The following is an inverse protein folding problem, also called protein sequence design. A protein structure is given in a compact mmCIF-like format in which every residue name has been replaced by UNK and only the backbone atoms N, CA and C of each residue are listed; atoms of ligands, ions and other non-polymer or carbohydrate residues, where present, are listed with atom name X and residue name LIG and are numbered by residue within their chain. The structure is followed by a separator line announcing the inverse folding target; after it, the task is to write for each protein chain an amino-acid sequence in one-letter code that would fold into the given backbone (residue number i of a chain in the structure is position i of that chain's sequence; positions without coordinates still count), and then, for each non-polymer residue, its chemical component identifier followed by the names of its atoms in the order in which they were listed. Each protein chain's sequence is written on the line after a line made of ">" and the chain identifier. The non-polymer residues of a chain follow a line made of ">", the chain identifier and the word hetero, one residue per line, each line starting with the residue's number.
data_IF_294740417209
#
_entry.id   IF_294740417209
#
_cell.length_a   1.000
_cell.length_b   1.000
_cell.length_c   1.000
_cell.angle_alpha   90.00
_cell.angle_beta   90.00
_cell.angle_gamma   90.00
#
_symmetry.space_group_name_H-M   'P 1'
#
loop_
_entity.id
_entity.type
_entity.pdbx_description
1 polymer ?
#
# COMPACT_ATOMS: atom_id res chain seq x y z
N UNK A 1 -8.72 12.96 9.87
CA UNK A 1 -9.65 13.50 8.57
C UNK A 1 -11.17 12.98 8.95
N UNK A 2 -11.04 11.47 9.10
CA UNK A 2 -12.36 10.94 8.73
C UNK A 2 -13.24 10.71 9.60
N UNK A 3 -13.09 11.45 11.38
CA UNK A 3 -14.34 12.04 12.26
C UNK A 3 -14.97 13.31 11.37
N UNK A 4 -13.87 14.03 10.49
CA UNK A 4 -14.67 15.35 10.40
C UNK A 4 -15.51 15.09 9.34
N UNK A 5 -15.06 14.49 8.20
CA UNK A 5 -16.20 13.80 7.32
C UNK A 5 -17.17 13.20 7.16
N UNK A 6 -17.51 12.69 8.41
CA UNK A 6 -18.44 11.48 8.90
C UNK A 6 -19.32 12.52 9.09
N UNK A 7 -19.12 13.67 9.33
CA UNK A 7 -19.95 15.22 10.06
C UNK A 7 -20.53 15.71 8.53
N UNK A 8 -20.42 15.09 7.45
CA UNK A 8 -20.82 15.99 6.20
C UNK A 8 -20.99 14.93 5.50
N UNK A 9 -21.79 14.01 5.00
CA UNK A 9 -22.32 13.42 4.62
C UNK A 9 -21.68 13.37 2.61
N UNK A 10 -22.45 15.05 2.29
CA UNK A 10 -22.15 15.00 0.92
C UNK A 10 -20.46 15.10 0.73
N UNK A 11 -19.78 15.65 1.89
CA UNK A 11 -18.34 15.64 1.63
C UNK A 11 -17.63 14.26 1.36
N UNK A 12 -18.29 13.32 2.18
CA UNK A 12 -17.29 12.40 2.52
C UNK A 12 -17.71 11.71 1.52
N UNK A 13 -19.32 11.75 0.74
CA UNK A 13 -19.31 10.55 -0.53
C UNK A 13 -18.42 11.61 -2.14
N UNK A 14 -18.40 12.26 -2.04
CA UNK A 14 -17.39 13.16 -3.01
C UNK A 14 -16.07 12.99 -2.60
N UNK A 15 -15.26 12.52 -1.45
CA UNK A 15 -14.28 11.86 -1.18
C UNK A 15 -14.50 10.48 -1.60
N UNK A 16 -15.02 9.80 -1.32
CA UNK A 16 -15.01 8.41 -1.68
C UNK A 16 -14.87 8.33 -3.49
N UNK A 17 -16.06 9.11 -4.15
CA UNK A 17 -16.24 9.17 -5.34
C UNK A 17 -14.72 8.93 -6.39
N UNK A 18 -14.05 10.66 -5.27
CA UNK A 18 -12.56 10.78 -6.09
C UNK A 18 -11.67 9.38 -5.72
N UNK A 19 -11.40 8.64 -4.89
CA UNK A 19 -10.41 7.69 -4.04
C UNK A 19 -11.02 6.59 -5.21
N UNK A 20 -12.14 6.29 -5.39
CA UNK A 20 -12.39 5.22 -6.44
C UNK A 20 -12.14 5.42 -7.71
N UNK A 21 -12.27 6.60 -8.59
CA UNK A 21 -11.78 7.44 -9.55
C UNK A 21 -10.32 7.34 -9.35
N UNK A 22 -9.71 7.65 -8.67
CA UNK A 22 -7.71 7.45 -8.37
C UNK A 22 -7.80 5.94 -8.82
N UNK A 23 -8.52 5.29 -8.10
CA UNK A 23 -8.24 3.63 -8.00
C UNK A 23 -8.23 3.01 -9.25
N UNK A 24 -9.13 3.62 -10.05
CA UNK A 24 -9.05 2.99 -12.09
C UNK A 24 -7.96 3.46 -12.36
N UNK A 25 -6.87 4.06 -11.91
CA UNK A 25 -5.86 4.31 -12.92
C UNK A 25 -5.04 3.23 -13.53
N UNK A 26 -4.03 3.19 -14.93
CA UNK A 26 -3.68 2.20 -15.02
C UNK A 26 -2.48 1.45 -13.52
N UNK A 27 -1.81 3.28 -13.65
CA UNK A 27 -0.64 2.57 -12.35
C UNK A 27 -1.48 2.04 -11.05
N UNK A 28 -2.43 1.75 -10.76
CA UNK A 28 -2.85 1.32 -9.75
C UNK A 28 -3.63 0.12 -9.41
N UNK A 29 -2.98 -0.69 -10.78
CA UNK A 29 -4.12 -2.12 -11.13
C UNK A 29 -2.99 -2.93 -9.94
N UNK A 30 -3.84 -4.27 -10.03
CA UNK A 30 -3.70 -5.27 -8.96
C UNK A 30 -3.00 -6.01 -9.30
N UNK A 31 -3.04 -6.21 -10.65
CA UNK A 31 -1.76 -7.16 -11.44
C UNK A 31 -0.16 -6.57 -11.02
N UNK A 32 -0.34 -5.73 -10.31
CA UNK A 32 1.48 -5.33 -10.10
C UNK A 32 1.74 -6.50 -8.71
N UNK A 33 0.39 -6.01 -7.87
CA UNK A 33 0.35 -6.69 -6.69
C UNK A 33 0.42 -8.06 -6.79
N UNK A 34 -0.45 -8.52 -7.29
CA UNK A 34 -0.19 -10.25 -8.01
C UNK A 34 0.97 -11.09 -8.37
N UNK A 35 1.71 -10.10 -9.55
CA UNK A 35 2.52 -10.63 -10.06
C UNK A 35 3.59 -10.41 -9.60
N UNK A 36 4.44 -9.38 -8.26
CA UNK A 36 5.32 -8.99 -7.72
C UNK A 36 4.85 -9.55 -5.96
N UNK A 37 3.94 -9.95 -5.87
CA UNK A 37 4.00 -10.61 -4.27
C UNK A 37 4.50 -11.91 -4.18
N UNK A 38 4.59 -12.13 -2.75
CA UNK A 38 5.14 -14.03 -2.61
C UNK A 38 4.68 -15.09 -2.39
N UNK A 39 2.98 -14.45 -3.22
CA UNK A 39 1.88 -15.36 -3.62
C UNK A 39 2.62 -16.89 -3.52
N UNK A 40 3.14 -17.15 -5.02
CA UNK A 40 3.77 -18.62 -5.09
C UNK A 40 4.32 -19.14 -4.62
N UNK A 41 5.37 -18.90 -3.52
CA UNK A 41 6.12 -19.14 -2.40
C UNK A 41 5.54 -19.79 -1.24
N UNK A 42 4.20 -19.11 -1.08
CA UNK A 42 3.36 -19.91 0.13
C UNK A 42 2.83 -21.20 0.04
N UNK A 43 3.01 -22.20 1.40
CA UNK A 43 2.43 -23.29 1.33
C UNK A 43 0.84 -23.62 1.00
N UNK A 44 0.64 -24.61 0.31
CA UNK A 44 -1.13 -24.41 -0.05
C UNK A 44 -1.87 -24.69 1.26
N UNK A 45 -2.99 -23.72 1.13
CA UNK A 45 -3.78 -23.93 2.17
C UNK A 45 -3.29 -22.61 2.94
N UNK A 46 -2.63 -22.02 2.63
CA UNK A 46 -1.39 -20.49 3.48
C UNK A 46 -2.32 -19.19 3.61
N UNK A 47 -2.51 -18.94 4.63
CA UNK A 47 -3.28 -17.84 4.72
C UNK A 47 -2.87 -16.63 4.67
N UNK A 48 -3.67 -15.40 4.01
CA UNK A 48 -3.17 -14.23 3.53
C UNK A 48 -4.03 -13.21 4.68
N UNK A 49 -4.08 -12.29 5.02
CA UNK A 49 -4.45 -11.35 6.19
C UNK A 49 -4.23 -9.96 5.16
N UNK A 50 -5.73 -9.45 4.70
CA UNK A 50 -5.70 -8.20 4.18
C UNK A 50 -6.32 -7.11 4.80
N UNK A 51 -5.27 -6.30 5.64
CA UNK A 51 -5.93 -5.37 7.01
C UNK A 51 -5.97 -4.34 5.70
N UNK A 52 -7.49 -3.86 6.66
CA UNK A 52 -7.91 -2.91 6.18
C UNK A 52 -8.21 -2.56 4.61
N UNK A 53 -8.40 -3.98 4.46
CA UNK A 53 -8.47 -4.61 3.10
C UNK A 53 -10.50 -4.36 2.09
N UNK A 54 -10.87 -3.50 2.97
CA UNK A 54 -11.95 -3.04 2.63
C UNK A 54 -13.22 -3.69 1.93
N UNK A 55 -13.35 -3.67 0.38
CA UNK A 55 -14.35 -5.09 0.05
C UNK A 55 -14.02 -5.82 -0.67
N UNK A 56 -12.26 -6.21 -0.52
CA UNK A 56 -11.60 -6.97 -1.10
C UNK A 56 -10.92 -7.57 -2.05
N UNK A 57 -10.89 -6.30 -2.96
CA UNK A 57 -10.25 -6.66 -4.49
C UNK A 57 -9.35 -7.16 -4.65
N UNK A 58 -8.61 -6.72 -3.60
CA UNK A 58 -7.24 -7.42 -3.47
C UNK A 58 -7.07 -8.93 -3.32
N UNK A 59 -7.56 -9.52 -2.26
CA UNK A 59 -7.91 -10.37 -2.34
C UNK A 59 -8.75 -11.75 -3.52
N UNK A 60 -9.58 -11.13 -4.12
CA UNK A 60 -10.00 -12.19 -5.25
C UNK A 60 -8.90 -11.89 -5.64
N UNK A 61 -7.87 -10.48 -6.84
CA UNK A 61 -7.66 -10.53 -7.74
C UNK A 61 -6.18 -11.95 -7.48
N UNK A 62 -6.01 -11.80 -6.09
CA UNK A 62 -4.66 -13.14 -5.45
C UNK A 62 -5.07 -14.21 -6.35
N UNK A 63 -6.40 -14.42 -5.49
CA UNK A 63 -6.99 -15.68 -5.44
C UNK A 63 -7.47 -16.37 -6.69
N UNK A 64 -7.71 -15.16 -7.95
CA UNK A 64 -8.13 -15.92 -9.22
C UNK A 64 -6.72 -16.11 -9.99
N UNK A 65 -5.45 -16.23 -9.41
CA UNK A 65 -4.17 -16.86 -9.99
C UNK A 65 -3.60 -17.59 -8.43
N UNK A 66 -3.62 -17.70 -7.57
CA UNK A 66 -3.60 -18.37 -6.75
C UNK A 66 -4.28 -19.45 -5.81
N UNK A 67 -5.07 -19.80 -6.12
CA UNK A 67 -6.71 -20.40 -5.69
C UNK A 67 -6.19 -21.81 -4.86
N UNK A 68 -5.05 -21.87 -4.17
CA UNK A 68 -4.81 -22.90 -3.02
C UNK A 68 -4.46 -21.86 -1.69
N UNK A 69 -4.75 -20.64 -2.22
CA UNK A 69 -4.55 -20.03 -0.59
C UNK A 69 -5.95 -19.45 0.16
N UNK A 70 -5.71 -18.91 1.21
CA UNK A 70 -6.81 -18.65 1.92
C UNK A 70 -6.84 -17.13 2.45
N UNK A 71 -7.55 -16.71 2.08
CA UNK A 71 -7.76 -15.10 2.37
C UNK A 71 -9.04 -14.87 3.27
N UNK A 72 -8.09 -13.70 4.06
CA UNK A 72 -9.30 -13.18 5.37
C UNK A 72 -9.33 -11.78 5.19
N UNK A 73 -10.28 -11.33 4.38
CA UNK A 73 -9.93 -9.36 4.33
C UNK A 73 -10.51 -8.93 6.23
N UNK A 74 -10.15 -8.36 6.45
CA UNK A 74 -10.32 -6.99 7.84
C UNK A 74 -10.65 -5.86 7.40
N UNK A 75 -11.49 -5.41 8.37
CA UNK A 75 -11.87 -3.99 8.15
C UNK A 75 -12.90 -3.20 9.44
N UNK A 76 -12.89 -2.40 9.53
CA UNK A 76 -13.98 -2.08 10.22
C UNK A 76 -15.19 -3.12 10.16
N UNK A 77 -16.45 -2.62 11.37
CA UNK A 77 -17.43 -3.02 11.06
C UNK A 77 -18.42 -2.52 10.06
N UNK A 78 -18.43 -1.26 9.95
CA UNK A 78 -19.43 -0.47 9.00
C UNK A 78 -18.86 -1.07 7.35
N UNK A 79 -17.64 -1.31 7.52
CA UNK A 79 -16.87 -1.15 6.07
C UNK A 79 -17.28 -2.44 5.58
N UNK A 80 -17.11 -3.90 6.63
CA UNK A 80 -17.49 -4.91 6.49
C UNK A 80 -19.36 -4.83 6.40
N UNK A 81 -19.82 -4.30 6.67
CA UNK A 81 -21.53 -4.30 6.52
C UNK A 81 -21.79 -4.15 5.21
N UNK A 82 -21.36 -2.58 5.10
CA UNK A 82 -21.45 -2.17 3.53
C UNK A 82 -20.48 -2.64 2.31
N UNK A 83 -20.08 -3.47 2.71
CA UNK A 83 -19.07 -4.54 1.59
C UNK A 83 -19.69 -4.87 0.35
N UNK A 84 -19.66 -4.81 -0.65
CA UNK A 84 -19.93 -5.35 -2.31
C UNK A 84 -19.90 -6.94 -1.97
N UNK A 85 -20.97 -7.87 -2.14
CA UNK A 85 -20.58 -9.38 -2.66
C UNK A 85 -19.51 -9.82 -3.70
N UNK A 86 -18.56 -10.68 -3.30
CA UNK A 86 -17.94 -10.95 -4.67
C UNK A 86 -18.20 -12.23 -4.96
N UNK A 87 -17.69 -12.71 -6.13
CA UNK A 87 -17.95 -13.64 -7.17
C UNK A 87 -17.93 -14.61 -6.64
N UNK A 88 -19.23 -15.32 -6.82
CA UNK A 88 -19.32 -17.18 -6.09
C UNK A 88 -18.14 -17.98 -6.18
N UNK A 89 -17.53 -18.15 -7.06
CA UNK A 89 -16.31 -19.05 -7.21
C UNK A 89 -15.43 -18.42 -6.18
N UNK A 90 -14.95 -17.20 -5.07
CA UNK A 90 -14.01 -16.86 -4.20
C UNK A 90 -15.18 -16.99 -3.16
N UNK A 91 -15.52 -17.54 -2.79
CA UNK A 91 -16.65 -17.46 -1.50
C UNK A 91 -15.87 -18.65 -0.74
N UNK A 92 -15.87 -19.64 -1.11
CA UNK A 92 -14.92 -20.49 -0.56
C UNK A 92 -13.40 -20.33 0.00
N UNK A 93 -12.96 -19.84 -0.45
CA UNK A 93 -11.36 -18.73 -0.13
C UNK A 93 -11.38 -17.68 0.27
N UNK A 94 -12.04 -16.82 0.39
CA UNK A 94 -12.13 -15.04 0.58
C UNK A 94 -13.17 -14.88 1.16
N UNK A 95 -12.65 -15.13 2.90
CA UNK A 95 -13.63 -14.35 4.11
C UNK A 95 -13.74 -13.06 4.40
N UNK A 96 -14.20 -12.49 4.82
CA UNK A 96 -14.20 -11.13 5.71
C UNK A 96 -14.32 -11.29 7.01
N UNK A 97 -13.83 -10.08 7.87
CA UNK A 97 -13.86 -10.46 9.15
C UNK A 97 -13.89 -8.70 9.86
N UNK A 98 -14.37 -8.41 10.83
CA UNK A 98 -14.62 -7.13 11.33
C UNK A 98 -12.93 -7.64 12.88
N UNK A 99 -12.18 -6.16 12.12
CA UNK A 99 -11.51 -5.85 12.93
C UNK A 99 -10.99 -4.46 13.18
N UNK A 100 -9.96 -3.99 14.16
CA UNK A 100 -9.61 -2.60 13.95
C UNK A 100 -7.99 -2.96 14.20
N UNK A 101 -7.22 -2.94 13.74
CA UNK A 101 -5.88 -2.88 13.54
C UNK A 101 -4.91 -2.03 14.57
N UNK A 102 -5.78 -1.59 15.08
CA UNK A 102 -5.30 -0.75 16.77
C UNK A 102 -5.45 -1.41 17.59
N UNK A 103 -6.35 -2.79 17.52
CA UNK A 103 -6.09 -3.89 18.35
C UNK A 103 -5.22 -5.01 18.80
N UNK A 104 -4.76 -5.92 19.35
CA UNK A 104 -4.16 -6.73 18.59
C UNK A 104 -4.92 -7.79 17.84
N UNK A 105 -3.90 -8.22 16.58
CA UNK A 105 -4.24 -9.07 15.50
C UNK A 105 -4.71 -10.41 16.27
N UNK A 106 -5.97 -10.98 15.58
CA UNK A 106 -7.09 -12.10 16.27
C UNK A 106 -6.30 -13.32 15.16
N UNK A 107 -5.59 -12.75 14.24
CA UNK A 107 -5.28 -14.19 12.97
C UNK A 107 -4.28 -14.55 13.58
N UNK A 108 -3.48 -15.72 14.15
CA UNK A 108 -2.57 -16.13 14.58
C UNK A 108 -1.43 -16.88 13.43
N UNK A 109 -0.61 -17.06 13.52
CA UNK A 109 0.41 -17.83 12.02
C UNK A 109 0.16 -17.67 10.96
N UNK A 110 -0.63 -16.70 9.89
CA UNK A 110 -0.67 -16.22 8.55
C UNK A 110 0.52 -16.31 8.04
N UNK A 111 0.52 -17.26 6.87
CA UNK A 111 1.46 -16.79 6.07
C UNK A 111 2.14 -15.42 5.87
N UNK A 112 1.26 -14.55 5.22
CA UNK A 112 0.83 -13.11 4.77
C UNK A 112 -0.05 -12.11 5.93
N UNK A 113 0.52 -10.82 5.85
CA UNK A 113 -0.03 -9.83 6.48
C UNK A 113 0.09 -9.02 5.46
N UNK A 114 -1.05 -8.33 4.68
CA UNK A 114 -1.29 -7.26 3.79
C UNK A 114 -1.42 -6.27 4.35
N UNK A 115 -0.58 -4.69 3.87
CA UNK A 115 -0.98 -3.33 4.17
C UNK A 115 -1.37 -3.27 2.59
N UNK A 116 -2.67 -2.30 2.23
CA UNK A 116 -2.24 -1.85 1.06
C UNK A 116 -3.27 -0.25 1.89
N UNK A 117 -2.61 0.43 1.14
CA UNK A 117 -2.83 2.20 1.32
C UNK A 117 -3.60 1.81 2.93
N UNK A 118 -2.38 1.84 3.53
CA UNK A 118 -2.68 1.95 5.10
C UNK A 118 -1.98 2.85 5.81
N UNK A 119 -0.44 2.64 5.73
CA UNK A 119 0.23 3.29 6.73
C UNK A 119 0.82 4.89 5.94
N UNK A 120 0.15 4.97 4.36
CA UNK A 120 0.28 6.45 4.40
C UNK A 120 -0.62 7.42 5.29
N UNK A 121 -1.40 7.12 5.59
CA UNK A 121 -2.63 7.57 6.27
C UNK A 121 -2.22 7.88 7.67
N UNK A 122 -0.84 7.27 8.54
CA UNK A 122 -0.87 7.45 9.73
C UNK A 122 0.57 8.07 9.77
N UNK A 123 1.03 8.57 10.83
CA UNK A 123 2.33 9.25 11.46
C UNK A 123 2.98 7.48 12.17
N UNK A 124 4.33 8.44 11.80
CA UNK A 124 4.80 7.07 12.43
C UNK A 124 4.35 6.38 13.82
N UNK A 125 4.11 7.08 14.77
CA UNK A 125 4.05 7.06 16.23
C UNK A 125 2.69 5.65 15.87
N UNK A 126 1.67 5.74 15.03
CA UNK A 126 0.63 4.98 14.87
C UNK A 126 1.02 3.65 14.45
N UNK A 127 1.70 4.14 13.22
CA UNK A 127 2.63 2.56 11.71
C UNK A 127 2.74 2.05 13.08
N UNK A 128 3.51 2.34 14.12
CA UNK A 128 4.18 1.11 15.09
C UNK A 128 3.20 0.74 16.00
N UNK A 129 2.63 1.53 16.89
CA UNK A 129 1.10 0.68 16.84
C UNK A 129 0.94 0.00 15.95
N UNK A 130 0.45 0.28 15.28
CA UNK A 130 -0.46 -1.23 14.16
C UNK A 130 0.66 -2.48 14.00
N UNK A 131 1.84 -1.95 14.01
CA UNK A 131 2.77 -3.16 14.11
C UNK A 131 3.12 -3.83 15.10
N UNK A 132 3.12 -3.17 16.33
CA UNK A 132 3.10 -3.64 17.52
C UNK A 132 2.00 -4.67 17.60
N UNK A 133 0.59 -4.09 17.51
CA UNK A 133 -0.49 -5.14 17.33
C UNK A 133 -0.55 -6.42 16.92
N UNK A 134 0.09 -6.10 15.35
CA UNK A 134 0.79 -7.40 14.72
C UNK A 134 1.36 -8.42 15.37
N UNK A 135 2.81 -7.96 16.24
CA UNK A 135 3.35 -8.46 16.83
C UNK A 135 3.12 -10.23 17.38
N UNK A 136 1.91 -10.17 18.11
CA UNK A 136 1.84 -11.27 18.88
C UNK A 136 0.91 -12.29 18.03
N UNK A 137 0.67 -11.99 16.73
CA UNK A 137 0.27 -12.85 15.87
C UNK A 137 1.61 -13.28 14.79
N UNK A 138 2.25 -13.16 14.77
CA UNK A 138 3.87 -14.02 14.07
C UNK A 138 3.87 -14.74 14.60
N UNK A 139 4.24 -15.24 13.74
CA UNK A 139 5.52 -16.72 13.78
C UNK A 139 6.39 -16.91 12.78
N UNK A 140 7.26 -17.61 13.24
CA UNK A 140 8.55 -17.96 12.38
C UNK A 140 8.15 -17.71 11.00
N UNK A 141 8.84 -17.20 9.76
CA UNK A 141 9.12 -17.19 8.57
C UNK A 141 7.57 -16.45 8.13
N UNK A 142 6.74 -15.70 9.03
CA UNK A 142 5.65 -14.98 8.74
C UNK A 142 5.83 -13.66 8.21
N UNK A 143 5.36 -13.51 6.97
CA UNK A 143 5.39 -12.07 6.20
C UNK A 143 5.04 -11.24 6.37
N UNK A 144 5.30 -9.64 5.85
CA UNK A 144 4.02 -8.81 6.12
C UNK A 144 4.89 -7.56 4.62
N UNK A 145 3.52 -7.98 4.04
CA UNK A 145 3.91 -7.16 2.71
C UNK A 145 3.03 -5.66 2.81
N UNK A 146 3.58 -5.28 2.05
CA UNK A 146 3.23 -3.75 1.95
C UNK A 146 2.85 -3.48 0.47
N UNK A 147 2.01 -2.97 0.55
CA UNK A 147 1.71 -2.02 -1.34
C UNK A 147 1.50 -0.61 -1.04
N UNK A 148 2.22 0.22 -1.35
CA UNK A 148 2.31 1.49 -1.12
C UNK A 148 3.37 2.45 -1.94
N UNK A 149 3.17 3.20 -2.12
CA UNK A 149 4.44 4.38 -2.53
C UNK A 149 5.44 3.95 -2.08
N UNK A 150 6.67 3.74 -2.76
CA UNK A 150 7.89 4.20 -1.92
C UNK A 150 8.59 5.37 -2.63
N UNK A 151 9.00 5.91 -1.92
CA UNK A 151 9.91 7.55 -2.75
C UNK A 151 11.24 7.06 -3.25
N UNK A 152 11.54 7.46 -4.05
CA UNK A 152 13.00 7.13 -4.69
C UNK A 152 14.51 7.91 -3.68
N UNK A 153 15.10 6.64 -3.58
CA UNK A 153 15.90 7.72 -2.70
C UNK A 153 16.56 9.27 -3.07
N UNK A 154 16.63 9.82 -2.16
CA UNK A 154 17.10 11.51 -2.52
C UNK A 154 18.29 11.39 -3.48
N UNK A 155 17.71 12.22 -4.13
CA UNK A 155 19.09 12.61 -5.52
C UNK A 155 18.78 11.27 -6.67
N UNK A 156 17.64 10.35 -7.02
CA UNK A 156 17.54 10.00 -7.53
C UNK A 156 16.02 9.89 -8.20
N UNK A 157 16.21 9.64 -9.63
CA UNK A 157 14.75 9.52 -10.19
C UNK A 157 14.80 8.22 -10.35
N UNK A 158 13.09 7.90 -10.30
CA UNK A 158 12.51 6.77 -11.03
C UNK A 158 12.76 6.29 -12.34
N UNK A 159 13.24 5.59 -13.26
CA UNK A 159 13.34 6.07 -14.69
C UNK A 159 11.99 6.24 -15.03
N UNK A 160 10.77 5.43 -15.05
CA UNK A 160 9.54 5.55 -15.19
C UNK A 160 9.25 7.34 -15.77
N UNK A 161 9.47 8.30 -14.30
CA UNK A 161 9.28 9.52 -14.24
C UNK A 161 10.25 10.32 -15.46
N UNK A 162 11.45 10.19 -15.14
CA UNK A 162 12.67 10.90 -16.16
C UNK A 162 11.77 10.48 -18.10
N UNK A 163 11.52 9.07 -18.09
CA UNK A 163 10.89 8.77 -19.62
C UNK A 163 9.33 9.84 -19.66
N UNK A 164 8.29 9.73 -18.77
CA UNK A 164 7.13 11.36 -18.82
C UNK A 164 7.74 12.33 -18.47
N UNK A 165 8.73 12.71 -17.87
CA UNK A 165 9.32 13.81 -18.13
C UNK A 165 9.72 14.06 -19.34
N UNK A 166 10.50 13.59 -20.09
CA UNK A 166 10.84 13.61 -21.47
C UNK A 166 9.79 14.04 -22.38
N UNK A 167 8.74 12.77 -22.02
CA UNK A 167 8.04 13.26 -23.13
C UNK A 167 6.78 14.41 -22.92
N UNK A 168 6.45 15.10 -22.00
CA UNK A 168 5.71 15.94 -21.62
C UNK A 168 6.32 17.81 -21.61
N UNK A 169 8.04 17.25 -21.05
CA UNK A 169 8.88 18.85 -20.99
C UNK A 169 8.97 19.54 -22.36
N UNK A 170 8.83 18.31 -23.58
CA UNK A 170 8.92 19.37 -25.04
C UNK A 170 7.82 20.24 -25.58
N UNK A 171 6.22 19.66 -24.65
CA UNK A 171 5.15 19.93 -25.45
C UNK A 171 4.82 21.28 -24.66
N UNK A 172 5.93 21.39 -23.42
CA UNK A 172 4.69 22.63 -22.81
C UNK A 172 6.32 23.93 -22.73
N UNK A 173 7.62 23.53 -22.82
CA UNK A 173 8.49 24.59 -23.16
C UNK A 173 9.20 24.71 -24.43
N UNK A 174 9.53 25.63 -25.33
CA UNK A 174 10.00 25.86 -26.30
C UNK A 174 11.86 24.70 -26.24
N UNK A 175 12.38 24.26 -27.25
CA UNK A 175 13.48 23.64 -27.18
C UNK A 175 14.84 24.34 -26.90
N UNK A 176 14.71 25.80 -26.96
CA UNK A 176 15.72 26.85 -27.07
C UNK A 176 16.08 26.81 -25.33
N UNK A 177 15.29 26.79 -24.00
CA UNK A 177 15.36 27.13 -22.82
C UNK A 177 15.89 25.53 -21.95
N UNK A 178 16.22 24.70 -22.77
CA UNK A 178 15.94 23.04 -22.31
C UNK A 178 17.49 22.88 -21.91
N UNK A 179 19.18 23.91 -22.41
CA UNK A 179 20.19 23.45 -21.49
C UNK A 179 20.44 24.42 -20.34
N UNK A 180 19.44 24.72 -19.63
CA UNK A 180 19.94 25.09 -18.21
C UNK A 180 19.14 24.50 -17.42
N UNK A 181 18.46 23.06 -18.04
CA UNK A 181 17.28 22.79 -16.77
C UNK A 181 17.54 20.95 -16.38
N UNK A 182 18.87 20.97 -16.36
CA UNK A 182 19.50 19.74 -15.72
C UNK A 182 19.09 19.40 -14.36
N UNK A 183 19.29 20.43 -13.59
CA UNK A 183 19.35 20.61 -12.35
C UNK A 183 17.18 20.62 -11.72
N UNK A 184 16.60 21.32 -12.88
CA UNK A 184 15.41 21.82 -13.06
C UNK A 184 14.37 20.57 -13.45
N UNK A 185 14.57 19.68 -14.23
CA UNK A 185 13.89 18.08 -14.33
C UNK A 185 14.10 17.37 -12.97
N UNK A 186 15.22 17.59 -12.10
CA UNK A 186 15.51 16.71 -10.92
C UNK A 186 14.39 17.31 -9.87
N UNK A 187 14.10 18.76 -9.28
CA UNK A 187 13.68 19.07 -8.84
C UNK A 187 11.91 18.90 -9.31
N UNK A 188 11.65 19.42 -10.56
CA UNK A 188 9.93 18.36 -10.67
C UNK A 188 9.74 17.07 -10.32
N UNK A 189 10.19 16.20 -10.85
CA UNK A 189 10.13 14.75 -10.21
C UNK A 189 9.99 14.97 -9.13
N UNK A 190 11.04 15.76 -8.14
CA UNK A 190 10.94 15.35 -6.57
C UNK A 190 9.11 15.95 -5.87
N UNK A 191 8.99 16.73 -6.89
CA UNK A 191 7.63 17.72 -6.98
C UNK A 191 6.55 16.96 -6.79
N UNK A 192 6.95 16.22 -7.90
CA UNK A 192 4.90 14.79 -7.59
C UNK A 192 5.22 14.39 -6.99
N UNK A 193 6.24 13.50 -5.83
CA UNK A 193 6.20 13.03 -5.07
C UNK A 193 5.61 13.80 -3.44
N UNK A 194 7.08 14.75 -3.70
CA UNK A 194 6.52 16.07 -2.86
C UNK A 194 5.19 16.51 -2.75
N UNK A 195 4.42 16.51 -3.54
CA UNK A 195 2.94 16.68 -3.58
C UNK A 195 1.75 16.16 -3.20
N UNK A 196 2.24 14.53 -3.22
CA UNK A 196 1.51 13.79 -2.73
C UNK A 196 1.93 13.46 -0.61
N UNK A 197 3.05 13.58 -0.48
CA UNK A 197 3.98 13.76 1.00
C UNK A 197 2.97 14.91 1.28
N UNK A 198 2.65 15.87 1.31
CA UNK A 198 2.48 17.41 1.36
C UNK A 198 1.17 17.40 1.45
N UNK A 199 0.11 16.78 0.71
CA UNK A 199 -1.14 16.21 1.05
C UNK A 199 -1.44 15.28 1.75
N UNK A 200 -0.28 14.78 1.93
CA UNK A 200 -0.70 13.16 3.49
C UNK A 200 0.07 14.24 4.58
N UNK A 201 1.02 14.83 4.67
CA UNK A 201 1.13 16.25 5.57
C UNK A 201 -0.08 17.05 6.11
N UNK A 202 -0.45 17.39 5.34
CA UNK A 202 -1.38 18.50 5.54
C UNK A 202 -2.84 17.86 5.90
N UNK A 203 -3.05 16.66 5.38
CA UNK A 203 -4.68 16.28 5.56
C UNK A 203 -4.43 15.15 6.86
N UNK A 204 -3.65 14.50 6.83
CA UNK A 204 -3.24 13.22 8.04
C UNK A 204 -2.24 13.33 9.04
N UNK A 205 -1.50 14.37 8.69
CA UNK A 205 -0.22 14.47 9.55
C UNK A 205 0.27 13.09 9.32
N UNK A 206 0.70 12.64 8.33
CA UNK A 206 1.17 11.43 7.86
C UNK A 206 2.38 11.45 6.47
N UNK A 207 3.31 10.81 6.21
CA UNK A 207 4.00 10.90 4.84
C UNK A 207 4.14 9.58 4.30
N UNK A 208 4.39 10.14 2.99
CA UNK A 208 5.72 8.53 2.10
C UNK A 208 6.34 8.48 2.79
N UNK A 209 7.08 7.16 2.45
CA UNK A 209 8.23 6.99 2.86
C UNK A 209 9.32 6.44 1.84
N UNK A 210 10.72 6.97 1.81
CA UNK A 210 11.62 5.83 1.28
C UNK A 210 11.85 4.63 1.82
N UNK A 211 12.65 3.88 1.10
CA UNK A 211 13.68 2.64 1.69
C UNK A 211 13.70 2.16 2.84
N UNK A 212 15.29 3.37 3.15
CA UNK A 212 15.53 3.24 4.49
C UNK A 212 14.26 3.75 5.48
N UNK A 213 13.26 4.78 4.98
CA UNK A 213 12.39 5.14 6.40
C UNK A 213 11.23 3.72 6.57
N UNK A 214 10.69 3.28 5.38
CA UNK A 214 10.70 1.39 6.05
C UNK A 214 10.75 0.52 6.52
N UNK A 215 12.58 0.70 6.32
CA UNK A 215 12.87 -0.57 6.79
C UNK A 215 13.42 0.04 8.46
N UNK A 216 13.39 1.54 8.92
CA UNK A 216 13.55 2.02 10.28
C UNK A 216 12.03 2.07 10.85
N UNK A 217 10.80 2.35 10.09
CA UNK A 217 9.78 2.25 10.64
C UNK A 217 9.59 0.68 11.43
N UNK A 218 9.58 -0.36 10.58
CA UNK A 218 9.93 -1.54 11.08
C UNK A 218 10.55 -2.29 11.70
N UNK A 219 11.84 -1.59 11.86
CA UNK A 219 12.91 -2.17 12.73
C UNK A 219 12.19 -1.32 14.13
N UNK A 220 11.99 -0.26 14.48
CA UNK A 220 10.99 0.53 15.77
C UNK A 220 9.76 0.08 16.04
N UNK A 221 9.45 -0.71 15.01
CA UNK A 221 7.74 -1.49 15.77
C UNK A 221 8.50 -3.07 16.68
N UNK A 222 9.32 -3.37 15.81
CA UNK A 222 10.33 -4.72 16.45
C UNK A 222 11.56 -4.93 15.78
N UNK A 223 12.60 -5.37 16.43
CA UNK A 223 14.43 -5.39 15.79
C UNK A 223 13.84 -6.99 14.75
N UNK A 224 12.97 -8.09 15.13
CA UNK A 224 12.63 -8.82 14.54
C UNK A 224 11.92 -9.26 12.97
N UNK A 225 11.54 -7.93 12.71
CA UNK A 225 10.91 -7.41 11.29
C UNK A 225 12.50 -7.54 10.58
N UNK A 226 12.94 -8.23 9.71
CA UNK A 226 13.71 -8.81 8.77
C UNK A 226 13.56 -8.05 7.27
N UNK A 227 14.11 -7.01 6.82
CA UNK A 227 13.72 -6.27 5.18
C UNK A 227 13.75 -7.15 4.41
N UNK A 228 13.32 -7.98 3.41
CA UNK A 228 13.43 -8.87 2.06
C UNK A 228 13.62 -8.01 1.28
N UNK A 229 12.85 -7.48 0.35
CA UNK A 229 12.93 -6.70 -0.65
C UNK A 229 12.09 -5.51 -1.24
N UNK A 230 12.15 -4.90 -1.53
CA UNK A 230 11.00 -3.64 -2.55
C UNK A 230 11.46 -3.95 -4.14
N UNK A 231 10.40 -3.95 -4.68
CA UNK A 231 9.44 -4.17 -6.10
C UNK A 231 8.73 -3.17 -6.28
N UNK A 232 9.59 -2.22 -7.15
CA UNK A 232 8.64 -1.49 -8.00
C UNK A 232 8.81 -1.66 -9.17
N UNK A 233 7.81 -1.70 -9.84
CA UNK A 233 7.57 -2.40 -11.04
C UNK A 233 7.38 -1.16 -11.81
N UNK A 234 7.88 -1.19 -13.26
CA UNK A 234 8.11 -0.19 -14.14
C UNK A 234 6.60 1.07 -14.89
N UNK A 235 5.52 0.19 -14.24
CA UNK A 235 4.16 0.98 -14.72
C UNK A 235 3.55 1.22 -13.76
N UNK A 236 3.78 0.86 -12.04
CA UNK A 236 3.03 0.94 -11.01
C UNK A 236 3.07 2.47 -10.44
N UNK A 237 2.25 2.93 -9.74
CA UNK A 237 2.67 3.64 -8.88
C UNK A 237 2.98 3.26 -7.24
N UNK A 238 2.59 2.24 -6.93
CA UNK A 238 3.08 0.94 -5.82
C UNK A 238 4.04 0.17 -6.07
N UNK A 239 4.88 0.59 -4.86
CA UNK A 239 5.97 -0.70 -4.37
C UNK A 239 5.52 -2.00 -3.90
N UNK A 240 5.78 -2.87 -3.89
CA UNK A 240 5.45 -4.14 -3.37
C UNK A 240 6.91 -3.98 -2.32
N UNK A 241 6.66 -4.13 -0.85
CA UNK A 241 7.26 -4.32 -0.01
C UNK A 241 7.61 -4.72 1.27
N UNK A 242 8.40 -6.15 1.61
CA UNK A 242 8.23 -7.14 1.93
C UNK A 242 9.22 -6.99 3.18
N UNK A 243 8.32 -7.77 4.29
CA UNK A 243 9.44 -8.20 5.47
C UNK A 243 8.83 -9.97 6.27
N UNK A 244 9.94 -10.15 6.80
CA UNK A 244 10.00 -11.66 7.16
C UNK A 244 9.90 -11.50 8.83
N UNK A 245 9.33 -12.33 9.41
CA UNK A 245 9.54 -12.22 11.12
C UNK A 245 10.35 -13.35 11.07
N UNK A 246 11.33 -13.16 12.08
CA UNK A 246 12.18 -14.53 12.43
C UNK A 246 12.56 -13.85 13.82
N UNK A 247 12.59 -14.97 14.46
CA UNK A 247 12.20 -15.27 16.22
C UNK A 247 13.76 -15.15 16.23
#
# INVERSE_FOLDING_TARGET
>A
MYQIMGKDPARAQRFSNAMAFRLTGPALKLDFLVDHGPWGSLPAGGTVVDIGGSHGKAMVAIAEKFPSLRFIVQDLPPTIAARRPIPQEFENCVSFMEHDFFTPQPIIGAAVYLFRWIFHNWPDKHCIRILKNLVPALRQGSRVVVSEICLPEPNTIAVRKERKLRLVLPLMFPLSSLKTQQSNRLAFADHYHSAMDIAMMTMQNAQERDKGEWINLFKRADERFHFVEVVQPEESDLAVIEFIWQE
#
